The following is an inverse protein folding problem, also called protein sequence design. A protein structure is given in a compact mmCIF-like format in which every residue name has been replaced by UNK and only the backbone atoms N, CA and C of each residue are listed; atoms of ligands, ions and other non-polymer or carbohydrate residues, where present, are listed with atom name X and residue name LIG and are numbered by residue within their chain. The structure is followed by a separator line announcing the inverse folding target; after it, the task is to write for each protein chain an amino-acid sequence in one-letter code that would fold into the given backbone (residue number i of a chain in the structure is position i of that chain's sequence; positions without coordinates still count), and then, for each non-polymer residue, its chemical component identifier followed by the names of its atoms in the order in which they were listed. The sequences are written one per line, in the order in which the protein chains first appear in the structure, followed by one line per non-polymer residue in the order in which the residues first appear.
data_IF_426711671698
#
_entry.id   IF_426711671698
#
_cell.length_a   1.000
_cell.length_b   1.000
_cell.length_c   1.000
_cell.angle_alpha   90.00
_cell.angle_beta   90.00
_cell.angle_gamma   90.00
#
_symmetry.space_group_name_H-M   'P 1'
#
loop_
_entity.id
_entity.type
_entity.pdbx_description
1 polymer ?
#
# COMPACT_ATOMS: atom_id res chain seq x y z
N UNK A 1 -7.68 -12.86 -21.33
CA UNK A 1 -7.50 -12.19 -22.58
C UNK A 1 -5.80 -11.82 -22.37
N UNK A 2 -5.49 -11.84 -23.89
CA UNK A 2 -3.92 -11.77 -24.00
C UNK A 2 -3.55 -10.59 -24.38
N UNK A 3 -2.44 -10.50 -23.40
CA UNK A 3 -1.78 -9.03 -23.55
C UNK A 3 -0.30 -9.16 -23.50
N UNK A 4 0.36 -8.74 -24.62
CA UNK A 4 1.58 -8.22 -25.22
C UNK A 4 2.32 -7.85 -23.99
N UNK A 5 2.92 -7.46 -23.15
CA UNK A 5 3.69 -6.97 -21.70
C UNK A 5 5.13 -6.93 -22.10
N UNK A 6 5.56 -5.67 -22.25
CA UNK A 6 7.22 -5.34 -22.62
C UNK A 6 7.53 -5.25 -21.11
N UNK A 7 8.85 -5.75 -20.72
CA UNK A 7 9.20 -5.47 -18.91
C UNK A 7 11.02 -5.67 -19.52
N UNK A 8 11.85 -4.85 -18.65
CA UNK A 8 12.96 -5.36 -18.44
C UNK A 8 13.47 -5.97 -17.37
N UNK A 9 14.90 -7.04 -17.94
CA UNK A 9 15.50 -7.78 -16.68
C UNK A 9 16.51 -7.45 -16.31
N UNK A 10 17.06 -7.79 -15.48
CA UNK A 10 18.81 -6.96 -14.89
C UNK A 10 19.48 -8.50 -15.10
N UNK A 11 20.21 -8.07 -16.27
CA UNK A 11 21.50 -9.28 -16.40
C UNK A 11 22.95 -9.18 -15.39
N UNK A 12 23.42 -9.73 -14.89
CA UNK A 12 24.62 -9.60 -14.68
C UNK A 12 25.66 -10.58 -15.38
N UNK A 13 26.67 -10.20 -15.62
CA UNK A 13 27.68 -10.69 -16.91
C UNK A 13 29.60 -10.19 -16.45
N UNK A 14 29.98 -11.02 -17.23
CA UNK A 14 31.22 -10.94 -17.08
C UNK A 14 31.85 -10.57 -18.69
N UNK A 15 32.29 -9.33 -18.81
CA UNK A 15 32.85 -8.93 -20.18
C UNK A 15 33.49 -10.20 -21.28
N UNK A 16 34.15 -10.70 -20.42
CA UNK A 16 34.88 -12.16 -21.22
C UNK A 16 35.47 -13.22 -19.84
N UNK A 17 35.31 -14.37 -19.85
CA UNK A 17 36.12 -14.91 -19.31
C UNK A 17 37.36 -14.86 -18.27
N UNK A 18 38.21 -14.06 -18.83
CA UNK A 18 39.43 -13.46 -18.27
C UNK A 18 38.73 -12.85 -16.95
N UNK A 19 37.61 -11.80 -17.03
CA UNK A 19 37.34 -10.89 -16.16
C UNK A 19 36.63 -11.12 -14.67
N UNK A 20 37.02 -10.34 -13.71
CA UNK A 20 36.97 -11.32 -12.10
C UNK A 20 35.32 -10.45 -11.82
N UNK A 21 35.37 -9.27 -12.37
CA UNK A 21 34.33 -7.66 -11.93
C UNK A 21 33.18 -7.79 -12.86
N UNK A 22 31.90 -8.28 -11.90
CA UNK A 22 30.53 -8.63 -12.25
C UNK A 22 30.10 -7.16 -13.09
N UNK A 23 29.56 -7.02 -13.84
CA UNK A 23 29.25 -6.09 -14.52
C UNK A 23 27.50 -6.24 -14.67
N UNK A 24 26.27 -5.01 -14.80
CA UNK A 24 24.98 -5.37 -14.89
C UNK A 24 24.91 -4.42 -16.34
N UNK A 25 23.74 -5.46 -16.74
CA UNK A 25 22.72 -4.66 -18.15
C UNK A 25 21.28 -5.01 -17.61
N UNK A 26 20.69 -3.60 -18.48
CA UNK A 26 19.00 -4.47 -18.47
C UNK A 26 19.12 -4.31 -20.04
N UNK A 27 18.02 -5.67 -20.03
CA UNK A 27 17.74 -6.21 -21.20
C UNK A 27 15.80 -6.39 -21.43
N UNK A 28 15.68 -5.64 -22.53
CA UNK A 28 14.08 -5.88 -22.38
C UNK A 28 13.14 -6.98 -23.37
N UNK A 29 12.21 -7.14 -22.75
CA UNK A 29 11.72 -8.61 -23.31
C UNK A 29 10.20 -8.19 -23.14
N UNK A 30 9.76 -8.99 -24.20
CA UNK A 30 8.31 -9.14 -24.53
C UNK A 30 7.69 -10.61 -24.04
N UNK A 31 6.36 -10.63 -23.41
CA UNK A 31 5.88 -12.13 -23.33
C UNK A 31 4.25 -11.43 -23.34
N UNK A 32 3.49 -12.48 -23.19
CA UNK A 32 2.07 -12.49 -23.33
C UNK A 32 1.33 -12.55 -21.47
N UNK A 33 0.78 -12.08 -21.29
CA UNK A 33 -0.04 -12.23 -19.97
C UNK A 33 -1.63 -12.43 -20.30
N UNK A 34 -2.38 -13.17 -19.81
CA UNK A 34 -3.88 -13.56 -19.62
C UNK A 34 -4.62 -12.54 -18.71
N UNK A 35 -5.28 -11.50 -18.83
CA UNK A 35 -6.01 -11.12 -18.08
C UNK A 35 -7.32 -11.86 -18.03
N UNK A 36 -7.90 -12.18 -16.91
CA UNK A 36 -9.25 -12.52 -16.90
C UNK A 36 -10.09 -11.79 -17.47
N UNK A 37 -11.49 -12.10 -18.36
CA UNK A 37 -12.58 -11.41 -18.90
C UNK A 37 -13.72 -11.79 -18.12
N UNK A 38 -14.64 -11.12 -17.40
CA UNK A 38 -16.12 -11.41 -16.88
C UNK A 38 -17.02 -11.10 -16.94
N UNK A 39 -18.50 -11.25 -17.73
CA UNK A 39 -19.49 -10.88 -17.91
C UNK A 39 -20.04 -10.14 -16.58
N UNK A 40 -21.35 -9.30 -16.50
CA UNK A 40 -22.49 -8.96 -16.38
C UNK A 40 -22.53 -9.51 -15.01
N UNK A 41 -23.07 -10.77 -15.37
CA UNK A 41 -23.67 -11.92 -14.18
C UNK A 41 -22.54 -12.16 -13.35
N UNK A 42 -21.56 -12.42 -13.39
CA UNK A 42 -20.36 -12.46 -12.43
C UNK A 42 -19.77 -11.49 -12.04
N UNK A 43 -20.04 -10.70 -12.23
CA UNK A 43 -19.08 -9.05 -11.57
C UNK A 43 -20.07 -8.05 -11.65
N UNK A 44 -21.53 -8.35 -10.21
CA UNK A 44 -22.08 -7.06 -9.66
C UNK A 44 -21.24 -6.15 -8.91
N UNK A 45 -22.51 -5.10 -8.66
CA UNK A 45 -22.10 -3.59 -8.42
C UNK A 45 -22.23 -4.16 -6.69
N UNK A 46 -21.32 -3.92 -5.78
CA UNK A 46 -21.16 -4.06 -4.30
C UNK A 46 -20.98 -2.81 -4.15
N UNK A 47 -20.44 -1.54 -4.36
CA UNK A 47 -20.79 -0.08 -3.97
C UNK A 47 -21.06 0.93 -5.23
N UNK A 48 -21.78 2.28 -4.92
CA UNK A 48 -21.40 3.31 -5.92
C UNK A 48 -21.09 4.22 -5.19
N UNK A 49 -19.94 4.92 -5.60
CA UNK A 49 -19.59 6.40 -4.74
C UNK A 49 -19.58 7.18 -5.97
N UNK A 50 -20.11 8.23 -5.14
CA UNK A 50 -19.93 9.80 -5.77
C UNK A 50 -19.36 10.46 -4.85
N UNK A 51 -18.15 11.20 -5.53
CA UNK A 51 -17.58 12.46 -4.83
C UNK A 51 -17.38 12.90 -5.45
N UNK A 52 -16.54 14.80 -5.08
CA UNK A 52 -16.73 15.93 -5.56
C UNK A 52 -15.77 15.47 -6.51
N UNK A 53 -16.01 16.10 -7.99
CA UNK A 53 -15.13 15.96 -9.52
C UNK A 53 -14.78 14.77 -10.10
N UNK A 54 -15.09 13.45 -9.23
CA UNK A 54 -14.67 11.78 -10.32
C UNK A 54 -16.03 11.59 -10.22
N UNK A 55 -17.32 12.30 -9.95
CA UNK A 55 -18.64 12.02 -10.42
C UNK A 55 -18.74 10.88 -10.06
N UNK A 56 -19.75 9.73 -10.20
CA UNK A 56 -20.44 8.32 -10.04
C UNK A 56 -19.38 7.52 -10.36
N UNK A 57 -19.19 6.58 -9.60
CA UNK A 57 -18.05 5.56 -9.99
C UNK A 57 -18.67 4.07 -9.07
N UNK A 58 -18.35 2.73 -9.90
CA UNK A 58 -18.94 1.88 -9.36
C UNK A 58 -17.92 0.91 -8.51
N UNK A 59 -18.03 0.18 -7.64
CA UNK A 59 -17.20 -0.81 -7.26
C UNK A 59 -17.87 -2.42 -7.31
N UNK A 60 -17.08 -3.41 -7.84
CA UNK A 60 -17.62 -4.36 -7.73
C UNK A 60 -16.89 -5.86 -7.92
N UNK A 61 -17.83 -6.36 -7.38
CA UNK A 61 -17.52 -8.01 -6.39
C UNK A 61 -16.82 -8.84 -7.71
N UNK A 62 -15.83 -10.05 -7.25
CA UNK A 62 -16.07 -11.16 -8.01
C UNK A 62 -15.39 -12.57 -6.80
N UNK A 63 -15.75 -13.33 -6.38
CA UNK A 63 -14.47 -14.29 -5.66
C UNK A 63 -14.19 -13.47 -4.52
N UNK A 64 -15.03 -12.97 -3.66
CA UNK A 64 -15.58 -11.57 -2.62
C UNK A 64 -13.97 -11.05 -2.82
N UNK A 65 -13.23 -10.34 -3.53
CA UNK A 65 -12.76 -9.21 -4.20
C UNK A 65 -13.11 -8.56 -4.35
N UNK A 66 -13.05 -6.93 -4.19
CA UNK A 66 -13.89 -5.87 -4.84
C UNK A 66 -12.87 -5.35 -5.71
N UNK A 67 -13.41 -4.77 -6.85
CA UNK A 67 -12.62 -4.06 -7.79
C UNK A 67 -13.33 -2.59 -8.57
N UNK A 68 -12.19 -2.02 -8.68
CA UNK A 68 -12.58 -0.67 -9.19
C UNK A 68 -12.31 -0.46 -10.51
N UNK A 69 -12.58 0.71 -11.49
CA UNK A 69 -12.49 0.98 -12.61
C UNK A 69 -10.93 1.51 -12.52
N UNK A 70 -10.25 1.19 -13.46
CA UNK A 70 -8.37 1.96 -13.97
C UNK A 70 -9.54 3.18 -14.36
N UNK A 71 -8.84 4.13 -14.37
CA UNK A 71 -9.38 5.55 -15.38
C UNK A 71 -7.75 5.48 -15.92
N UNK A 72 -9.44 5.23 -17.58
CA UNK A 72 -8.26 5.25 -18.62
C UNK A 72 -6.76 6.58 -19.24
N UNK A 73 -7.53 8.06 -19.01
CA UNK A 73 -6.61 9.00 -18.99
C UNK A 73 -6.80 8.92 -20.89
N UNK A 74 -5.88 8.92 -21.30
CA UNK A 74 -5.43 9.21 -22.82
C UNK A 74 -4.80 7.67 -23.30
N UNK A 75 -4.73 6.62 -22.21
CA UNK A 75 -3.98 5.51 -22.62
C UNK A 75 -4.60 4.26 -23.01
N UNK A 76 -4.22 3.34 -24.21
CA UNK A 76 -5.14 2.23 -24.72
C UNK A 76 -4.99 1.49 -24.00
N UNK A 77 -6.31 0.30 -24.03
CA UNK A 77 -6.12 -0.34 -22.58
C UNK A 77 -5.26 -1.56 -22.76
N UNK A 78 -4.30 -1.89 -23.80
CA UNK A 78 -2.70 -2.49 -23.43
C UNK A 78 -1.84 -1.52 -23.00
N UNK A 79 -1.54 -0.42 -23.17
CA UNK A 79 -0.79 0.53 -22.67
C UNK A 79 -0.99 0.63 -21.05
N UNK A 80 -2.27 0.97 -20.91
CA UNK A 80 -2.74 0.68 -19.12
C UNK A 80 -2.70 -0.75 -18.63
N UNK A 81 -2.83 -1.87 -18.97
CA UNK A 81 -2.54 -3.35 -18.81
C UNK A 81 -0.74 -3.16 -18.62
N UNK A 82 -0.05 -2.93 -19.42
CA UNK A 82 1.29 -3.03 -20.07
C UNK A 82 1.73 -1.88 -18.19
N UNK A 83 1.29 -0.63 -18.31
CA UNK A 83 1.72 0.31 -17.20
C UNK A 83 1.52 -0.39 -15.63
N UNK A 84 0.42 -1.05 -15.60
CA UNK A 84 -0.25 -1.24 -14.17
C UNK A 84 0.70 -2.70 -13.74
N UNK A 85 1.02 -3.50 -14.89
CA UNK A 85 2.42 -4.73 -14.13
C UNK A 85 3.24 -4.24 -14.53
N UNK A 86 3.99 -3.67 -15.20
CA UNK A 86 5.64 -3.52 -15.15
C UNK A 86 5.86 -2.14 -14.78
N UNK A 87 4.91 -0.61 -14.50
CA UNK A 87 5.27 0.28 -14.61
C UNK A 87 6.35 1.31 -14.96
N UNK A 88 6.30 0.62 -16.01
CA UNK A 88 7.64 1.04 -16.95
C UNK A 88 7.42 2.68 -17.61
N UNK A 89 5.91 2.65 -17.79
CA UNK A 89 5.31 4.40 -18.23
C UNK A 89 5.82 5.86 -16.92
N UNK A 90 6.64 4.97 -15.35
CA UNK A 90 6.61 6.34 -14.70
C UNK A 90 8.40 6.60 -14.79
N UNK A 91 8.13 8.11 -14.87
CA UNK A 91 9.17 8.75 -15.01
C UNK A 91 10.34 8.46 -13.66
N UNK A 92 10.17 7.04 -13.18
CA UNK A 92 10.93 6.04 -13.04
C UNK A 92 11.06 5.18 -14.03
N UNK A 93 11.41 5.09 -14.70
CA UNK A 93 13.01 4.28 -15.43
C UNK A 93 14.52 4.05 -14.69
N UNK A 94 13.65 3.99 -13.52
CA UNK A 94 14.45 4.40 -12.15
C UNK A 94 15.82 3.10 -12.15
N UNK A 95 15.60 1.83 -13.10
CA UNK A 95 16.95 1.22 -14.06
C UNK A 95 17.55 2.05 -14.81
N UNK A 96 16.62 1.92 -15.97
CA UNK A 96 17.77 3.32 -16.63
C UNK A 96 18.49 4.26 -15.68
N UNK A 97 18.12 5.42 -15.22
CA UNK A 97 18.38 6.18 -14.41
C UNK A 97 19.54 5.77 -13.13
N UNK A 98 19.58 4.66 -12.78
CA UNK A 98 20.46 4.20 -11.50
C UNK A 98 21.37 3.42 -12.55
N UNK A 99 21.20 3.03 -13.86
CA UNK A 99 22.44 2.31 -14.09
C UNK A 99 22.97 3.90 -15.00
N UNK A 100 22.63 4.79 -15.33
CA UNK A 100 23.03 5.64 -16.20
C UNK A 100 23.98 6.85 -14.61
N UNK A 101 23.21 6.76 -13.71
CA UNK A 101 24.26 7.34 -12.74
C UNK A 101 24.90 6.86 -11.68
N UNK A 102 25.05 5.63 -12.21
CA UNK A 102 26.37 4.46 -11.27
C UNK A 102 27.43 4.44 -12.78
N UNK A 103 27.44 5.22 -13.58
CA UNK A 103 28.30 4.84 -14.71
C UNK A 103 28.38 4.10 -15.34
N UNK A 104 27.38 3.31 -15.58
CA UNK A 104 27.76 1.63 -16.11
C UNK A 104 27.16 1.68 -17.57
N UNK A 105 26.89 2.94 -18.12
CA UNK A 105 26.50 2.55 -19.47
C UNK A 105 27.02 2.23 -20.62
N UNK A 106 28.44 2.51 -20.11
CA UNK A 106 29.69 1.65 -21.04
C UNK A 106 29.69 0.21 -21.13
N UNK A 107 29.07 -0.30 -22.20
CA UNK A 107 28.55 -1.30 -22.33
C UNK A 107 29.64 -2.43 -23.31
N UNK A 108 30.98 -3.16 -22.70
CA UNK A 108 31.66 -3.82 -22.56
C UNK A 108 31.50 -5.42 -23.15
N UNK A 109 29.67 -5.15 -23.45
CA UNK A 109 28.72 -6.51 -23.43
C UNK A 109 29.39 -7.01 -24.67
N UNK A 110 29.79 -7.67 -25.22
CA UNK A 110 30.15 -8.40 -26.53
C UNK A 110 29.63 -10.31 -26.29
N UNK A 111 29.46 -10.49 -27.87
CA UNK A 111 29.21 -12.03 -27.92
C UNK A 111 30.01 -12.71 -27.21
N UNK A 112 31.12 -12.73 -26.64
CA UNK A 112 32.06 -13.03 -25.65
C UNK A 112 31.63 -13.31 -24.23
N UNK A 113 30.89 -12.39 -24.22
CA UNK A 113 30.11 -12.42 -22.87
C UNK A 113 29.67 -13.01 -21.92
N UNK A 114 30.09 -13.37 -20.39
CA UNK A 114 29.19 -14.66 -19.65
C UNK A 114 28.19 -13.90 -19.18
N UNK A 115 27.09 -14.62 -18.77
CA UNK A 115 26.11 -14.27 -18.06
C UNK A 115 26.03 -15.44 -17.21
N UNK A 116 26.19 -14.69 -16.48
CA UNK A 116 26.05 -15.29 -14.52
C UNK A 116 24.64 -15.13 -13.93
N UNK A 117 24.19 -13.91 -13.75
CA UNK A 117 22.79 -14.27 -13.72
C UNK A 117 21.31 -13.66 -14.42
N UNK A 118 20.24 -13.84 -14.23
CA UNK A 118 19.21 -12.89 -14.95
C UNK A 118 18.11 -13.36 -13.99
N UNK A 119 17.49 -12.27 -13.98
CA UNK A 119 15.89 -12.38 -13.38
C UNK A 119 14.86 -12.02 -14.19
N UNK A 120 14.95 -12.47 -15.49
CA UNK A 120 13.83 -12.01 -16.41
C UNK A 120 12.34 -13.07 -15.96
N UNK A 121 13.08 -14.25 -15.65
CA UNK A 121 12.11 -15.71 -15.04
C UNK A 121 11.08 -14.80 -13.75
N UNK A 122 11.95 -14.35 -12.86
CA UNK A 122 11.56 -14.07 -12.05
C UNK A 122 10.67 -12.49 -12.07
N UNK A 123 10.85 -11.73 -12.81
CA UNK A 123 10.02 -10.80 -13.23
C UNK A 123 8.95 -11.21 -13.87
N UNK A 124 8.87 -12.60 -14.93
CA UNK A 124 7.92 -12.76 -15.47
C UNK A 124 6.94 -13.33 -14.56
N UNK A 125 7.38 -14.18 -13.34
CA UNK A 125 6.27 -14.94 -12.01
C UNK A 125 5.83 -13.55 -11.49
N UNK A 126 6.71 -12.45 -11.20
CA UNK A 126 6.46 -11.25 -10.53
C UNK A 126 4.54 -10.79 -11.42
N UNK A 127 5.34 -10.11 -12.40
CA UNK A 127 4.36 -9.61 -13.58
C UNK A 127 2.71 -10.92 -13.48
N UNK A 128 3.05 -12.03 -13.35
CA UNK A 128 1.94 -13.01 -13.61
C UNK A 128 1.21 -13.03 -12.32
N UNK A 129 1.99 -13.04 -11.33
CA UNK A 129 0.92 -12.77 -10.29
C UNK A 129 0.52 -11.36 -9.75
N UNK A 130 0.85 -10.34 -10.19
CA UNK A 130 0.17 -8.98 -10.29
C UNK A 130 -0.96 -8.80 -11.48
N UNK A 131 -1.01 -9.62 -12.29
CA UNK A 131 -1.71 -9.90 -13.56
C UNK A 131 -3.29 -10.83 -12.92
N UNK A 132 -3.16 -10.74 -11.59
CA UNK A 132 -4.23 -11.90 -11.27
C UNK A 132 -5.22 -10.43 -10.55
N UNK A 133 -4.58 -9.36 -9.66
CA UNK A 133 -5.18 -8.70 -9.47
C UNK A 133 -5.76 -7.40 -10.32
N UNK A 134 -6.09 -7.72 -11.91
CA UNK A 134 -6.79 -7.48 -12.55
C UNK A 134 -7.90 -8.32 -13.25
N UNK A 135 -8.62 -7.57 -13.77
CA UNK A 135 -10.08 -8.15 -14.24
C UNK A 135 -10.22 -7.28 -15.92
N UNK A 136 -10.56 -7.70 -16.75
CA UNK A 136 -11.35 -7.12 -17.87
C UNK A 136 -12.85 -7.61 -17.99
N UNK A 137 -13.75 -6.00 -17.79
CA UNK A 137 -15.05 -6.11 -18.12
C UNK A 137 -15.32 -4.59 -18.95
N UNK A 138 -16.23 -5.52 -20.25
CA UNK A 138 -17.07 -3.80 -20.70
C UNK A 138 -15.91 -3.22 -21.55
N UNK A 139 -14.55 -4.14 -21.94
CA UNK A 139 -13.48 -3.58 -22.62
C UNK A 139 -13.12 -2.33 -21.59
N UNK A 140 -12.94 -2.59 -20.33
CA UNK A 140 -12.09 -1.81 -19.90
C UNK A 140 -11.32 -2.34 -18.54
N UNK A 141 -10.32 -1.79 -18.47
CA UNK A 141 -9.44 -2.53 -16.94
C UNK A 141 -9.80 -2.26 -15.31
N UNK A 142 -10.19 -3.14 -15.05
CA UNK A 142 -10.73 -3.44 -13.51
C UNK A 142 -9.43 -3.64 -12.29
N UNK A 143 -9.06 -3.33 -11.12
CA UNK A 143 -7.86 -3.26 -10.61
C UNK A 143 -8.35 -3.80 -8.85
N UNK A 144 -7.81 -4.74 -8.42
CA UNK A 144 -8.55 -5.13 -7.22
C UNK A 144 -8.60 -4.10 -6.12
N UNK A 145 -9.09 -4.37 -5.17
CA UNK A 145 -9.13 -2.95 -4.37
C UNK A 145 -9.92 -3.23 -3.06
N UNK A 146 -9.87 -2.35 -1.92
CA UNK A 146 -10.60 -2.53 -0.64
C UNK A 146 -11.77 -2.25 -0.45
N UNK A 147 -12.14 -2.36 0.22
CA UNK A 147 -13.60 -1.11 0.80
C UNK A 147 -13.70 0.24 0.63
N UNK A 148 -14.25 0.74 0.03
CA UNK A 148 -14.63 2.31 0.06
C UNK A 148 -14.88 2.88 1.08
N UNK A 149 -14.49 3.29 1.99
CA UNK A 149 -14.62 4.74 3.06
C UNK A 149 -14.88 5.94 3.07
N UNK A 150 -15.16 6.18 4.18
CA UNK A 150 -14.80 7.94 4.24
C UNK A 150 -13.78 8.20 4.58
N UNK A 151 -12.94 9.48 4.71
CA UNK A 151 -11.70 9.76 5.66
C UNK A 151 -12.23 11.35 5.94
N UNK A 152 -11.00 11.85 6.79
CA UNK A 152 -11.45 13.79 6.99
C UNK A 152 -9.80 13.36 7.33
N UNK A 153 -9.32 14.48 6.51
CA UNK A 153 -7.80 14.70 6.62
C UNK A 153 -7.92 16.25 7.07
N UNK A 154 -7.32 16.45 8.79
CA UNK A 154 -6.43 17.75 8.67
C UNK A 154 -5.39 18.70 7.90
N UNK A 155 -5.27 19.88 6.97
CA UNK A 155 -4.60 20.24 6.77
C UNK A 155 -3.59 21.14 7.51
N UNK A 156 -2.15 21.57 7.05
CA UNK A 156 -1.62 22.49 8.38
C UNK A 156 -2.16 23.53 8.57
N UNK A 157 -2.80 24.30 7.41
CA UNK A 157 -3.29 25.69 7.19
C UNK A 157 -4.48 25.69 8.26
N UNK A 158 -5.14 24.85 8.67
CA UNK A 158 -6.43 24.76 9.84
C UNK A 158 -7.86 24.51 8.53
N UNK A 159 -7.68 23.80 7.40
CA UNK A 159 -8.68 23.49 6.75
C UNK A 159 -8.53 21.98 6.32
N UNK A 160 -10.24 20.95 6.55
CA UNK A 160 -10.33 19.49 6.40
C UNK A 160 -10.58 19.48 4.75
N UNK A 161 -9.83 18.82 4.60
CA UNK A 161 -10.82 17.50 3.23
C UNK A 161 -11.28 16.28 3.93
N UNK A 162 -12.67 16.47 3.66
CA UNK A 162 -13.58 15.41 3.53
C UNK A 162 -13.36 14.71 2.38
N UNK A 163 -13.48 13.33 2.23
CA UNK A 163 -13.58 12.57 0.70
C UNK A 163 -13.74 10.86 1.10
N UNK A 164 -14.01 10.30 0.07
CA UNK A 164 -14.00 8.81 0.24
C UNK A 164 -13.06 8.16 -0.37
N UNK A 165 -12.21 7.34 0.45
CA UNK A 165 -10.75 6.67 -0.27
C UNK A 165 -11.50 5.08 0.12
N UNK A 166 -10.45 4.33 -1.28
CA UNK A 166 -10.42 2.75 -1.10
C UNK A 166 -9.27 2.36 -0.08
N UNK A 167 -9.24 1.96 0.74
CA UNK A 167 -8.85 1.18 2.00
C UNK A 167 -7.23 1.60 1.59
N UNK A 168 -6.38 1.16 0.85
CA UNK A 168 -4.83 0.71 0.71
C UNK A 168 -4.31 2.45 0.34
N UNK A 169 -5.52 2.82 -0.52
CA UNK A 169 -5.02 4.29 -1.12
C UNK A 169 -4.93 5.76 0.14
N UNK A 170 -5.29 5.51 1.62
CA UNK A 170 -5.90 6.54 2.48
C UNK A 170 -4.18 6.43 3.21
N UNK A 171 -3.62 7.62 2.96
CA UNK A 171 -2.33 8.24 3.55
C UNK A 171 -2.47 9.06 4.42
N UNK A 172 -3.30 9.17 4.75
CA UNK A 172 -3.15 10.67 6.09
C UNK A 172 -4.74 10.59 6.96
N UNK A 173 -4.85 10.73 8.03
CA UNK A 173 -6.02 11.09 8.63
C UNK A 173 -7.26 9.84 9.67
N UNK A 174 -8.12 9.88 9.46
CA UNK A 174 -9.43 8.88 10.00
C UNK A 174 -10.43 8.68 9.01
N UNK A 175 -10.17 7.11 8.60
CA UNK A 175 -10.69 6.24 8.31
C UNK A 175 -12.27 5.99 8.77
N UNK A 176 -12.91 5.74 8.11
CA UNK A 176 -14.60 5.85 8.19
C UNK A 176 -15.20 4.30 7.36
N UNK A 177 -15.68 3.41 7.62
CA UNK A 177 -16.23 2.54 6.91
C UNK A 177 -17.84 2.76 5.88
N UNK A 178 -18.16 2.49 5.01
CA UNK A 178 -19.80 3.10 4.27
C UNK A 178 -20.50 3.44 4.92
N UNK A 179 -20.30 2.78 6.23
CA UNK A 179 -22.06 3.04 7.26
C UNK A 179 -21.61 4.37 8.51
N UNK A 180 -20.57 4.33 8.20
CA UNK A 180 -20.26 5.45 9.29
C UNK A 180 -20.04 7.65 8.68
N UNK A 181 -20.81 7.87 7.69
CA UNK A 181 -21.18 8.71 7.14
C UNK A 181 -21.12 9.90 8.41
N UNK A 182 -22.34 9.88 9.31
CA UNK A 182 -22.56 10.81 10.38
C UNK A 182 -21.43 10.68 11.07
N UNK A 183 -20.56 9.61 11.67
CA UNK A 183 -19.22 9.63 12.51
C UNK A 183 -18.11 10.25 12.07
N UNK A 184 -18.20 10.29 10.38
CA UNK A 184 -16.89 11.47 10.17
C UNK A 184 -17.43 12.38 9.74
N UNK A 185 -18.78 13.29 9.85
CA UNK A 185 -19.17 14.51 9.98
C UNK A 185 -19.17 15.05 11.72
N UNK A 186 -19.61 13.87 11.97
CA UNK A 186 -19.04 14.45 13.82
C UNK A 186 -17.24 14.61 14.06
N UNK A 187 -16.97 13.39 13.85
CA UNK A 187 -15.30 14.03 13.85
C UNK A 187 -15.05 15.03 13.38
N UNK A 188 -14.72 15.28 12.10
CA UNK A 188 -14.81 16.78 11.08
C UNK A 188 -15.17 18.13 11.95
N UNK A 189 -16.45 17.86 12.17
CA UNK A 189 -16.93 19.20 13.07
C UNK A 189 -16.17 19.34 14.64
N UNK A 190 -15.89 18.02 15.01
CA UNK A 190 -15.01 18.66 17.10
C UNK A 190 -13.66 18.96 16.24
N UNK A 191 -12.52 18.43 15.16
CA UNK A 191 -11.55 18.52 14.37
C UNK A 191 -11.87 20.38 14.23
N UNK A 192 -12.63 20.81 13.80
CA UNK A 192 -12.82 21.97 13.17
C UNK A 192 -12.81 23.05 14.42
N UNK A 193 -13.68 22.54 15.62
CA UNK A 193 -14.25 23.20 16.38
C UNK A 193 -13.06 23.36 17.21
N UNK A 194 -11.88 22.23 17.31
CA UNK A 194 -10.82 22.42 18.07
C UNK A 194 -9.57 23.27 17.52
N UNK A 195 -9.56 23.07 16.37
CA UNK A 195 -8.08 23.92 15.57
C UNK A 195 -8.50 25.15 15.05
N UNK A 196 -9.83 25.96 14.59
CA UNK A 196 -9.93 26.79 14.04
C UNK A 196 -10.73 27.86 14.71
N UNK A 197 -10.62 28.94 14.65
CA UNK A 197 -11.49 29.83 15.61
C UNK A 197 -11.86 30.71 14.49
N UNK A 198 -12.08 30.72 13.23
CA UNK A 198 -12.49 31.85 12.16
C UNK A 198 -13.32 31.10 11.62
N UNK A 199 -14.39 29.77 11.39
CA UNK A 199 -15.51 29.25 10.66
C UNK A 199 -16.60 29.85 11.37
N UNK A 200 -17.01 31.21 10.94
CA UNK A 200 -18.20 31.58 11.13
C UNK A 200 -20.02 30.60 11.20
N UNK A 201 -19.74 29.66 10.72
CA UNK A 201 -20.89 28.93 10.33
C UNK A 201 -19.58 27.35 10.12
N UNK A 202 -19.33 26.63 10.99
CA UNK A 202 -18.84 25.13 10.84
C UNK A 202 -20.04 24.21 10.04
N UNK A 203 -20.79 24.25 10.70
CA UNK A 203 -22.20 23.47 10.10
C UNK A 203 -22.32 23.61 8.91
N UNK A 204 -22.93 24.73 8.30
CA UNK A 204 -22.60 24.93 6.61
C UNK A 204 -21.42 24.46 5.58
N UNK A 205 -20.46 25.15 6.30
CA UNK A 205 -19.23 24.41 5.71
C UNK A 205 -19.16 22.77 5.80
N UNK A 206 -19.21 21.72 6.12
CA UNK A 206 -19.31 20.71 6.75
C UNK A 206 -20.50 20.12 5.80
N UNK A 207 -21.70 20.56 5.94
CA UNK A 207 -22.83 20.09 5.09
C UNK A 207 -22.67 20.13 3.25
N UNK A 208 -22.33 21.72 2.67
CA UNK A 208 -21.64 21.50 1.59
C UNK A 208 -20.43 20.40 1.13
N UNK A 209 -19.58 20.23 1.90
CA UNK A 209 -18.68 19.31 1.71
C UNK A 209 -18.99 17.71 1.61
N UNK A 210 -19.92 17.38 2.90
CA UNK A 210 -20.34 15.71 3.42
C UNK A 210 -21.55 15.72 2.32
N UNK A 211 -21.92 16.76 1.63
CA UNK A 211 -23.27 16.27 0.88
C UNK A 211 -22.57 16.11 -0.46
N UNK A 212 -21.44 16.48 -1.14
CA UNK A 212 -20.27 16.23 -2.10
C UNK A 212 -20.08 14.37 -2.77
N UNK A 213 -20.13 13.85 -0.89
CA UNK A 213 -19.97 12.41 -1.21
C UNK A 213 -20.67 11.84 -0.54
N UNK A 214 -21.01 10.57 -1.13
CA UNK A 214 -21.28 10.13 -0.51
C UNK A 214 -21.18 7.89 -1.27
N UNK A 215 -21.28 7.02 -0.54
CA UNK A 215 -21.05 5.85 -0.91
C UNK A 215 -22.99 4.96 -0.73
N UNK A 216 -22.95 4.50 -1.73
CA UNK A 216 -24.64 3.68 -1.81
C UNK A 216 -23.89 2.33 -1.68
N UNK A 217 -23.95 1.52 -0.68
CA UNK A 217 -24.00 0.18 -0.62
C UNK A 217 -25.10 -0.80 -1.30
N UNK A 218 -24.43 -1.28 -1.94
CA UNK A 218 -25.53 -2.56 -2.55
C UNK A 218 -25.40 -3.82 -2.18
N UNK A 219 -24.75 -4.14 -1.94
CA UNK A 219 -23.40 -5.77 -0.47
C UNK A 219 -23.44 -5.37 0.41
N UNK A 220 -23.89 -5.17 1.56
CA UNK A 220 -23.33 -4.71 3.18
C UNK A 220 -22.91 -5.76 3.65
N UNK A 221 -22.92 -7.57 2.99
CA UNK A 221 -22.06 -8.25 3.78
C UNK A 221 -20.77 -7.73 3.35
N UNK A 222 -20.46 -6.63 2.42
CA UNK A 222 -18.81 -6.80 2.02
C UNK A 222 -18.06 -4.97 2.62
N UNK A 223 -19.16 -4.81 3.60
CA UNK A 223 -18.29 -3.62 4.52
C UNK A 223 -18.22 -4.30 5.66
N UNK A 224 -16.88 -4.05 5.78
CA UNK A 224 -16.37 -4.60 6.91
C UNK A 224 -16.06 -3.74 8.20
N UNK A 225 -16.14 -4.49 9.47
CA UNK A 225 -16.63 -3.68 10.30
C UNK A 225 -15.17 -2.84 10.82
N UNK A 226 -15.19 -1.50 10.97
CA UNK A 226 -13.70 -1.09 10.94
C UNK A 226 -12.81 -1.26 11.70
N UNK A 227 -11.14 -1.01 10.72
CA UNK A 227 -10.37 -0.98 11.42
C UNK A 227 -10.76 -0.38 12.52
N UNK A 228 -10.51 -1.39 13.56
CA UNK A 228 -10.38 -0.76 15.11
C UNK A 228 -9.16 -0.11 15.17
N UNK A 229 -8.59 1.31 14.90
CA UNK A 229 -7.52 1.71 15.15
C UNK A 229 -7.24 1.42 16.87
N UNK A 230 -6.57 0.58 17.37
CA UNK A 230 -6.51 0.12 18.39
C UNK A 230 -6.14 1.61 19.11
N UNK A 231 -6.96 1.95 20.11
CA UNK A 231 -6.18 3.16 20.88
C UNK A 231 -4.77 2.75 21.26
N UNK A 232 -4.09 3.73 21.46
CA UNK A 232 -3.05 4.10 22.22
C UNK A 232 -2.69 2.62 23.83
N UNK A 233 -3.94 2.97 24.76
CA UNK A 233 -4.19 1.74 25.81
C UNK A 233 -4.00 0.50 25.24
N UNK A 234 -5.15 0.42 24.03
CA UNK A 234 -5.55 -0.80 23.76
C UNK A 234 -4.61 -1.39 23.26
N UNK A 235 -3.74 -1.00 22.16
CA UNK A 235 -2.43 -1.65 21.65
C UNK A 235 -1.38 -1.66 22.52
N UNK A 236 -1.00 -0.91 23.76
CA UNK A 236 -0.15 -1.34 24.69
C UNK A 236 -0.55 -2.52 25.51
N UNK A 237 -2.23 -2.85 26.11
CA UNK A 237 -2.89 -4.00 26.78
C UNK A 237 -2.39 -4.94 25.65
N UNK A 238 -2.81 -5.18 24.44
CA UNK A 238 -2.97 -6.36 23.21
C UNK A 238 -1.17 -6.66 23.39
N UNK A 239 -0.17 -5.85 23.15
CA UNK A 239 1.18 -5.73 22.98
C UNK A 239 1.42 -6.50 24.49
N UNK A 240 0.91 -6.14 25.72
CA UNK A 240 1.13 -6.80 26.91
C UNK A 240 0.57 -7.99 27.12
N UNK A 241 -0.50 -8.37 26.70
CA UNK A 241 -1.19 -9.50 26.61
C UNK A 241 -0.63 -10.43 25.71
N UNK A 242 -0.52 -9.89 24.41
CA UNK A 242 0.55 -10.94 23.43
C UNK A 242 2.01 -11.43 24.07
N UNK A 243 2.49 -10.57 24.30
CA UNK A 243 3.97 -10.64 25.47
C UNK A 243 3.79 -11.79 25.86
N UNK A 244 2.61 -11.57 27.48
CA UNK A 244 2.57 -12.63 28.67
C UNK A 244 2.06 -14.22 27.84
N UNK A 245 1.33 -14.23 26.42
CA UNK A 245 0.98 -15.06 25.89
C UNK A 245 1.62 -16.26 25.63
N UNK A 246 2.33 -15.57 24.54
CA UNK A 246 4.08 -16.33 23.89
C UNK A 246 4.55 -16.69 24.95
N UNK A 247 5.38 -15.68 25.82
CA UNK A 247 6.32 -16.29 27.16
C UNK A 247 5.54 -17.60 27.86
N UNK A 248 4.60 -17.46 27.67
CA UNK A 248 3.83 -18.50 28.43
C UNK A 248 4.08 -20.43 27.40
N UNK A 249 3.77 -20.00 25.84
CA UNK A 249 3.74 -20.82 24.95
C UNK A 249 5.09 -21.59 24.38
N UNK A 250 5.81 -20.69 25.00
CA UNK A 250 7.46 -20.76 24.28
C UNK A 250 8.50 -21.52 25.25
N UNK A 251 8.00 -21.61 26.87
CA UNK A 251 8.68 -22.71 27.96
C UNK A 251 10.10 -21.94 28.75
N UNK A 252 10.32 -20.72 27.92
CA UNK A 252 11.92 -19.45 28.39
C UNK A 252 11.66 -18.53 28.99
N UNK A 253 11.95 -18.17 29.86
CA UNK A 253 11.61 -17.13 30.71
C UNK A 253 12.85 -15.98 29.79
N UNK A 254 11.98 -15.47 29.48
CA UNK A 254 12.66 -14.30 28.71
C UNK A 254 12.46 -12.91 29.78
N UNK A 255 13.33 -12.87 30.65
CA UNK A 255 13.59 -11.72 31.24
C UNK A 255 13.66 -10.74 30.67
N UNK A 256 12.67 -9.63 30.54
CA UNK A 256 12.87 -8.32 30.50
C UNK A 256 12.52 -8.15 28.83
N UNK A 257 11.51 -8.01 28.48
CA UNK A 257 10.75 -7.40 26.80
C UNK A 257 10.32 -6.12 27.47
N UNK A 258 10.61 -4.97 27.35
CA UNK A 258 10.20 -3.46 27.61
C UNK A 258 10.12 -2.64 26.37
N UNK A 259 8.41 -2.48 26.35
CA UNK A 259 7.90 -1.19 24.80
C UNK A 259 8.11 -0.02 25.16
N UNK A 260 9.12 0.74 25.39
CA UNK A 260 8.94 2.07 25.59
C UNK A 260 8.49 2.90 24.99
N UNK A 261 6.93 3.65 24.85
CA UNK A 261 6.60 4.32 23.46
C UNK A 261 6.58 5.95 24.02
N UNK A 262 7.83 6.19 23.71
CA UNK A 262 7.85 8.03 23.78
C UNK A 262 7.13 8.52 22.69
N UNK A 263 6.04 9.53 22.91
CA UNK A 263 5.53 10.25 22.09
C UNK A 263 6.32 11.75 22.16
N UNK A 264 7.13 12.30 21.35
CA UNK A 264 7.19 13.22 21.27
C UNK A 264 7.40 13.91 20.08
N UNK A 265 6.38 14.55 20.03
CA UNK A 265 6.00 16.09 19.07
C UNK A 265 5.37 15.27 17.40
N UNK A 266 4.81 13.40 17.60
CA UNK A 266 4.95 12.84 16.20
C UNK A 266 5.31 11.65 16.26
N UNK A 267 6.70 12.12 16.42
CA UNK A 267 7.44 10.54 16.05
C UNK A 267 7.26 9.47 17.64
N UNK A 268 7.06 8.14 16.86
CA UNK A 268 6.78 7.20 18.04
C UNK A 268 8.05 6.41 17.63
N UNK A 269 8.97 6.52 19.22
CA UNK A 269 9.87 5.58 19.61
C UNK A 269 9.55 4.57 19.81
N UNK A 270 10.16 3.32 19.36
CA UNK A 270 9.76 2.23 19.91
C UNK A 270 11.41 1.44 20.36
N UNK A 271 11.22 1.25 21.84
CA UNK A 271 12.78 0.35 21.95
C UNK A 271 12.39 -0.57 22.74
N UNK A 272 13.20 -1.73 22.08
CA UNK A 272 12.96 -2.84 22.49
C UNK A 272 14.22 -3.72 22.80
N UNK A 273 13.98 -4.01 23.73
CA UNK A 273 14.75 -4.48 25.28
C UNK A 273 15.13 -5.94 25.02
N UNK A 274 15.84 -7.07 24.94
CA UNK A 274 15.85 -8.44 24.85
C UNK A 274 17.40 -8.54 26.18
N UNK A 275 16.70 -9.02 27.15
CA UNK A 275 17.86 -9.34 28.13
C UNK A 275 17.96 -10.65 28.31
N UNK A 276 19.20 -11.63 27.78
CA UNK A 276 20.13 -12.11 28.72
C UNK A 276 21.79 -10.99 28.57
N UNK A 277 21.84 -10.75 29.44
CA UNK A 277 23.26 -10.23 29.19
C UNK A 277 23.26 -8.48 28.54
N UNK A 278 22.33 -7.63 28.94
CA UNK A 278 22.70 -6.00 28.59
C UNK A 278 23.40 -5.61 27.25
N UNK A 279 23.24 -6.03 26.12
CA UNK A 279 23.91 -5.45 25.30
C UNK A 279 23.48 -5.69 23.74
N UNK A 280 22.07 -5.70 23.60
CA UNK A 280 21.78 -5.53 22.58
C UNK A 280 20.19 -4.77 22.53
N UNK A 281 20.29 -3.82 22.71
CA UNK A 281 18.61 -3.28 22.46
C UNK A 281 18.91 -2.49 20.70
N UNK A 282 17.31 -2.90 20.43
CA UNK A 282 17.28 -1.85 18.98
C UNK A 282 16.40 -0.86 19.27
N UNK A 283 16.67 0.16 18.89
CA UNK A 283 15.71 1.75 18.81
C UNK A 283 16.18 1.72 17.67
N UNK A 284 14.38 1.91 16.78
CA UNK A 284 13.75 2.50 15.97
C UNK A 284 12.57 3.78 15.95
N UNK A 285 13.15 4.78 15.85
CA UNK A 285 11.54 5.33 15.33
C UNK A 285 11.23 5.48 14.03
N UNK A 286 9.72 5.75 15.04
CA UNK A 286 9.14 5.69 13.19
C UNK A 286 8.18 6.84 13.17
N UNK A 287 7.90 7.86 12.24
CA UNK A 287 7.28 8.80 11.96
C UNK A 287 5.90 8.47 11.73
N UNK A 288 4.86 8.75 12.07
CA UNK A 288 3.13 8.53 12.18
C UNK A 288 2.82 9.08 11.57
N UNK A 289 3.55 9.87 10.50
CA UNK A 289 3.44 10.82 9.60
C UNK A 289 3.28 9.72 7.84
N UNK A 290 4.25 9.18 8.22
CA UNK A 290 4.74 8.32 6.52
C UNK A 290 4.74 6.88 6.85
N UNK A 291 4.37 6.25 8.09
CA UNK A 291 4.08 4.87 8.34
C UNK A 291 2.72 4.42 8.87
N UNK A 292 2.06 3.26 8.25
CA UNK A 292 1.04 3.17 9.30
C UNK A 292 1.36 2.35 10.32
N UNK A 293 0.30 1.78 11.09
CA UNK A 293 0.44 1.31 12.34
C UNK A 293 1.14 0.17 11.92
N UNK A 294 -0.09 -1.08 10.89
CA UNK A 294 0.55 -2.31 10.40
C UNK A 294 1.72 -2.55 9.83
N UNK A 295 2.18 -1.41 9.59
CA UNK A 295 3.83 -1.80 8.51
C UNK A 295 5.13 -1.67 9.91
N UNK A 296 5.25 -0.90 10.93
CA UNK A 296 5.32 -0.79 12.23
C UNK A 296 5.13 -2.10 12.78
N UNK A 297 4.00 -2.31 12.59
CA UNK A 297 3.80 -3.74 13.52
C UNK A 297 4.52 -4.85 13.05
N UNK A 298 4.85 -4.64 11.72
CA UNK A 298 5.11 -6.16 10.53
C UNK A 298 6.74 -6.18 10.78
N UNK A 299 7.49 -4.88 10.52
CA UNK A 299 8.96 -4.50 11.63
C UNK A 299 9.09 -5.02 12.52
N UNK A 300 8.39 -4.24 13.52
CA UNK A 300 8.61 -4.68 15.14
C UNK A 300 8.48 -6.44 15.28
N UNK A 301 7.85 -7.18 14.78
CA UNK A 301 7.11 -8.54 14.75
C UNK A 301 8.83 -9.52 14.19
N UNK A 302 8.67 -8.88 12.64
CA UNK A 302 9.86 -9.55 11.55
C UNK A 302 11.14 -9.63 12.87
N UNK A 303 11.21 -8.24 13.07
CA UNK A 303 13.03 -8.18 14.04
C UNK A 303 12.59 -8.93 15.44
N UNK A 304 11.93 -8.45 15.97
CA UNK A 304 12.06 -9.49 17.25
C UNK A 304 11.54 -11.56 17.71
N UNK A 305 11.51 -12.04 15.75
CA UNK A 305 11.63 -13.32 15.41
C UNK A 305 12.98 -13.19 14.91
N UNK A 306 13.75 -12.26 14.00
CA UNK A 306 15.02 -12.38 14.08
C UNK A 306 16.23 -12.64 15.13
N UNK A 307 16.24 -11.78 16.03
CA UNK A 307 16.50 -11.88 17.40
C UNK A 307 16.65 -13.36 18.05
N UNK A 308 15.47 -13.93 18.05
CA UNK A 308 15.43 -15.38 18.41
C UNK A 308 15.82 -16.56 17.67
N UNK A 309 16.15 -16.24 16.42
CA UNK A 309 16.85 -17.11 15.35
C UNK A 309 18.39 -17.13 15.40
N UNK A 310 19.36 -16.19 15.95
CA UNK A 310 20.55 -16.02 16.47
C UNK A 310 20.77 -16.89 17.93
#
# INVERSE_FOLDING_TARGET
MKFEVEFCSTQQYLPSQRHKKLRCRCENHFFDVDISKVRNDEFPVAFIVSSEGNGRSEIRIRDKNLYQKVIRGQKTLPEMVNHKLTNIDSPSNYLMRKLAALGKLESDFTENSVIVADDAEEQKRLICEQAKDYIIFKGNLWERCDEPGYYVTLFPYGSIHFGIAVGSRFRSGRFFNAFEKEQVVAYAKQILQENIHEHNDVDKYLEERASCCEIQVLMPEMVTKCHEFLSKQDFLQKCKSIVRGEITEFGGELEGASVDVVNEGGQLAIDIRTGIFGASGCSDSYDLHENDIETIWNSVVKKIRSYHYQ
#
